data_IF_473073976100
#
_entry.id   IF_473073976100
#
_cell.length_a   1.000
_cell.length_b   1.000
_cell.length_c   1.000
_cell.angle_alpha   90.00
_cell.angle_beta   90.00
_cell.angle_gamma   90.00
#
_symmetry.space_group_name_H-M   'P 1'
#
loop_
_entity.id
_entity.type
_entity.pdbx_description
1 polymer ?
#
# COMPACT_ATOMS: atom_id res chain seq x y z
N UNK A 1 15.42 -1.29 18.03
CA UNK A 1 14.87 -0.38 17.27
C UNK A 1 13.49 -0.69 17.24
N UNK A 2 12.91 0.95 17.68
CA UNK A 2 11.63 0.95 18.07
C UNK A 2 10.40 1.73 16.27
N UNK A 3 9.65 0.80 16.26
CA UNK A 3 8.93 0.85 15.31
C UNK A 3 7.77 2.14 15.62
N UNK A 4 7.65 3.50 15.04
CA UNK A 4 6.76 4.40 15.42
C UNK A 4 5.51 4.46 15.02
N UNK A 5 4.77 3.96 16.26
CA UNK A 5 3.45 4.14 16.48
C UNK A 5 2.51 4.32 15.47
N UNK A 6 2.90 5.38 14.50
CA UNK A 6 2.07 5.93 13.22
C UNK A 6 2.72 4.70 12.22
N UNK A 7 3.35 4.31 12.19
CA UNK A 7 3.97 3.67 11.43
C UNK A 7 3.10 2.20 11.41
N UNK A 8 3.30 1.55 12.65
CA UNK A 8 1.81 0.54 12.82
C UNK A 8 0.66 0.58 12.59
N UNK A 9 0.36 1.90 13.38
CA UNK A 9 -1.17 2.42 13.13
C UNK A 9 -1.21 2.40 11.43
N UNK A 10 -1.00 2.81 10.50
CA UNK A 10 -0.47 2.99 9.17
C UNK A 10 -0.72 1.60 8.41
N UNK A 11 0.22 0.50 9.37
CA UNK A 11 0.31 -1.04 8.51
C UNK A 11 -0.81 -1.62 8.97
N UNK A 12 -1.46 -1.29 9.91
CA UNK A 12 -2.51 -2.23 10.41
C UNK A 12 -3.93 -1.87 9.62
N UNK A 13 -3.99 -0.38 9.45
CA UNK A 13 -5.16 0.50 8.68
C UNK A 13 -5.18 -0.51 7.22
N UNK A 14 -3.69 -0.16 6.84
CA UNK A 14 -3.62 -0.72 5.28
C UNK A 14 -3.62 -2.61 4.89
N UNK A 15 -3.57 -3.53 6.59
CA UNK A 15 -3.73 -4.73 6.72
C UNK A 15 -4.70 -5.02 6.66
N UNK A 16 -6.35 -4.39 7.00
CA UNK A 16 -7.56 -4.79 6.89
C UNK A 16 -7.89 -3.84 5.85
N UNK A 17 -7.74 -3.14 5.15
CA UNK A 17 -8.38 -2.45 3.95
C UNK A 17 -7.56 -3.67 2.75
N UNK A 18 -6.58 -4.46 3.05
CA UNK A 18 -6.04 -5.57 1.58
C UNK A 18 -6.73 -6.89 2.38
N UNK A 19 -7.05 -7.62 3.59
CA UNK A 19 -7.53 -8.35 4.33
C UNK A 19 -8.64 -8.65 3.62
N UNK A 20 -9.79 -7.60 3.96
CA UNK A 20 -11.32 -7.36 3.92
C UNK A 20 -12.18 -7.47 2.38
N UNK A 21 -12.08 -8.20 1.88
CA UNK A 21 -13.04 -8.29 0.31
C UNK A 21 -14.12 -8.30 0.47
N UNK A 22 -14.98 -8.25 1.88
CA UNK A 22 -16.41 -7.81 1.91
C UNK A 22 -16.74 -6.62 2.48
N UNK A 23 -15.54 -5.55 2.65
CA UNK A 23 -15.76 -4.24 3.12
C UNK A 23 -16.19 -3.17 2.61
N UNK A 24 -17.45 -2.60 2.84
CA UNK A 24 -18.02 -1.82 2.29
C UNK A 24 -17.12 -0.88 1.52
N UNK A 25 -17.49 -0.69 0.36
CA UNK A 25 -16.86 0.33 -0.56
C UNK A 25 -16.12 1.57 -0.32
N UNK A 26 -17.43 2.32 0.74
CA UNK A 26 -17.77 3.38 1.11
C UNK A 26 -16.31 3.38 2.04
N UNK A 27 -16.24 2.23 3.02
CA UNK A 27 -15.20 1.92 4.22
C UNK A 27 -13.51 2.09 3.62
N UNK A 28 -13.65 1.63 2.57
CA UNK A 28 -12.32 0.81 2.05
C UNK A 28 -11.52 2.74 1.39
N UNK A 29 -12.52 3.37 0.73
CA UNK A 29 -12.31 4.56 0.45
C UNK A 29 -11.90 5.41 1.44
N UNK A 30 -13.05 5.84 2.64
CA UNK A 30 -12.00 6.07 3.51
C UNK A 30 -11.11 5.71 5.00
N UNK A 31 -10.22 4.48 4.57
CA UNK A 31 -9.73 4.11 5.23
C UNK A 31 -8.25 4.30 4.64
N UNK A 32 -8.39 4.34 3.03
CA UNK A 32 -7.56 4.95 2.34
C UNK A 32 -6.95 6.10 2.19
N UNK A 33 -8.20 6.89 2.21
CA UNK A 33 -7.95 8.23 2.27
C UNK A 33 -7.33 8.90 3.59
N UNK A 34 -7.75 8.01 4.54
CA UNK A 34 -6.90 8.51 6.11
C UNK A 34 -5.45 8.19 6.08
N UNK A 35 -5.06 7.01 5.55
CA UNK A 35 -3.53 6.04 5.13
C UNK A 35 -2.79 7.64 4.08
N UNK A 36 -3.70 7.93 2.99
CA UNK A 36 -2.92 9.02 1.91
C UNK A 36 -2.77 10.22 2.85
N UNK A 37 -3.56 10.93 3.92
CA UNK A 37 -4.10 11.52 4.27
C UNK A 37 -2.86 11.61 5.41
N UNK A 38 -2.81 11.07 6.47
CA UNK A 38 -1.39 10.93 7.43
C UNK A 38 -0.40 10.70 6.77
N UNK A 39 -0.28 10.40 5.39
CA UNK A 39 1.40 9.99 5.20
C UNK A 39 2.10 11.30 4.63
N UNK A 40 0.35 12.01 3.85
CA UNK A 40 0.88 13.05 3.08
C UNK A 40 1.24 14.15 3.95
N UNK A 41 0.18 14.65 5.72
CA UNK A 41 0.69 15.43 6.42
C UNK A 41 2.14 14.93 6.70
N UNK A 42 2.43 13.98 7.15
CA UNK A 42 3.53 13.57 7.99
C UNK A 42 4.83 13.89 6.82
N UNK A 43 4.61 13.65 5.25
CA UNK A 43 5.70 13.82 4.20
C UNK A 43 5.88 15.74 4.40
N UNK A 44 4.89 16.33 4.58
CA UNK A 44 4.61 17.72 4.50
C UNK A 44 5.33 18.29 5.74
N UNK A 45 4.99 17.86 6.80
CA UNK A 45 6.22 18.13 7.62
C UNK A 45 7.55 18.10 7.83
N UNK A 46 8.13 16.80 7.08
CA UNK A 46 9.09 16.54 6.79
C UNK A 46 9.70 17.93 6.21
N UNK A 47 9.05 17.72 4.77
CA UNK A 47 9.58 19.07 3.50
C UNK A 47 9.55 20.07 4.04
N UNK A 48 8.47 20.61 4.51
CA UNK A 48 8.64 22.12 4.82
C UNK A 48 9.10 22.87 6.02
N UNK A 49 9.72 21.78 6.86
CA UNK A 49 10.18 21.96 8.30
C UNK A 49 9.78 22.78 9.51
N UNK A 50 8.26 22.49 8.92
CA UNK A 50 7.33 23.28 9.94
C UNK A 50 6.71 22.39 10.84
N UNK A 51 7.14 22.21 12.30
CA UNK A 51 6.62 21.64 13.20
C UNK A 51 4.99 22.04 14.01
N UNK A 52 4.21 21.78 13.25
CA UNK A 52 2.89 21.66 13.51
C UNK A 52 2.61 21.46 15.10
N UNK A 53 3.60 21.66 15.93
CA UNK A 53 2.87 21.15 17.33
C UNK A 53 2.23 19.66 17.63
N UNK A 54 2.63 18.68 16.37
CA UNK A 54 2.54 17.33 16.58
C UNK A 54 3.24 16.45 18.02
N UNK A 55 3.20 16.87 18.48
CA UNK A 55 3.81 16.29 19.83
C UNK A 55 2.50 15.09 20.05
N UNK A 56 1.47 15.14 18.75
CA UNK A 56 -0.02 14.29 19.25
C UNK A 56 0.27 12.67 19.03
N UNK A 57 1.38 12.37 18.65
CA UNK A 57 1.71 11.28 18.31
C UNK A 57 3.10 10.92 18.53
N UNK A 58 3.90 11.43 19.50
CA UNK A 58 5.18 11.24 19.74
C UNK A 58 5.64 11.69 20.91
N UNK A 59 4.99 11.01 22.10
CA UNK A 59 5.08 11.58 23.20
C UNK A 59 6.22 10.93 24.38
N UNK A 60 7.75 11.51 23.30
CA UNK A 60 8.95 11.64 24.03
C UNK A 60 10.01 13.16 23.84
N UNK A 61 9.58 13.53 24.80
CA UNK A 61 10.30 15.15 25.08
C UNK A 61 12.28 14.82 24.87
N UNK A 62 12.38 15.19 23.82
CA UNK A 62 13.66 14.93 23.51
C UNK A 62 14.44 14.42 22.46
N UNK A 63 15.22 15.58 21.18
CA UNK A 63 15.86 15.08 20.37
C UNK A 63 15.41 13.91 19.10
N UNK A 64 13.99 14.25 19.36
CA UNK A 64 12.94 13.50 17.95
C UNK A 64 13.10 11.81 17.90
N UNK A 65 13.08 11.02 18.68
CA UNK A 65 12.79 9.65 18.65
C UNK A 65 11.13 9.31 18.26
N UNK A 66 10.87 8.66 17.46
CA UNK A 66 9.68 8.41 16.81
C UNK A 66 9.34 9.36 15.45
N UNK A 67 10.04 10.33 14.96
CA UNK A 67 9.61 10.89 13.43
C UNK A 67 9.93 9.66 12.75
N UNK A 68 8.77 9.03 12.26
CA UNK A 68 8.39 8.42 10.87
C UNK A 68 9.67 8.93 9.48
N UNK A 69 11.06 7.84 9.30
CA UNK A 69 11.26 8.05 8.01
C UNK A 69 10.25 8.43 6.80
N UNK A 70 11.19 9.71 6.40
CA UNK A 70 10.67 10.76 4.51
C UNK A 70 10.15 9.54 3.40
N UNK A 71 11.37 8.54 3.44
CA UNK A 71 10.81 7.13 2.73
C UNK A 71 10.20 6.73 3.14
N UNK A 72 9.64 6.07 4.48
CA UNK A 72 8.78 5.52 4.80
C UNK A 72 7.24 6.18 4.69
N UNK A 73 7.20 7.19 4.85
CA UNK A 73 6.47 8.14 4.68
C UNK A 73 5.46 8.16 2.94
N UNK A 74 6.55 8.48 2.27
CA UNK A 74 6.49 8.22 1.05
C UNK A 74 6.14 6.94 0.68
N UNK A 75 6.95 6.04 0.58
CA UNK A 75 6.25 4.36 0.97
C UNK A 75 4.39 4.13 1.00
N UNK A 76 4.08 4.88 2.35
CA UNK A 76 2.85 4.73 2.64
C UNK A 76 1.90 5.61 1.60
N UNK A 77 2.21 6.60 1.22
CA UNK A 77 1.83 7.43 0.35
C UNK A 77 1.32 6.44 -1.08
N UNK A 78 2.59 6.30 -1.99
CA UNK A 78 2.21 5.53 -2.87
C UNK A 78 1.63 4.51 -2.98
N UNK A 79 1.68 3.43 -1.02
CA UNK A 79 0.79 2.93 -1.29
C UNK A 79 -0.55 2.74 -1.33
N UNK A 80 -0.78 3.78 -0.27
CA UNK A 80 -2.57 4.55 -0.45
C UNK A 80 -3.15 4.34 -1.86
N UNK A 81 -2.23 5.04 -2.34
CA UNK A 81 -2.74 5.34 -3.87
C UNK A 81 -2.79 4.25 -4.71
N UNK A 82 -1.59 3.08 -4.86
CA UNK A 82 -2.14 2.10 -5.28
C UNK A 82 -3.18 1.43 -4.45
N UNK A 83 -3.39 1.44 -3.36
CA UNK A 83 -5.00 1.03 -2.53
C UNK A 83 -5.89 1.39 -3.31
N UNK A 84 -5.80 2.80 -3.65
CA UNK A 84 -7.01 3.38 -4.67
C UNK A 84 -7.37 3.34 -5.66
N UNK A 85 -6.46 2.61 -6.32
CA UNK A 85 -6.36 2.71 -7.64
C UNK A 85 -6.69 1.33 -7.99
N UNK A 86 -7.25 0.27 -6.88
CA UNK A 86 -6.77 -1.03 -6.83
C UNK A 86 -8.14 -1.27 -7.93
N UNK A 87 -9.34 -0.45 -7.36
CA UNK A 87 -10.59 -1.23 -8.25
C UNK A 87 -11.13 -0.44 -9.45
N UNK A 88 -10.31 0.28 -9.80
CA UNK A 88 -10.53 1.49 -10.95
C UNK A 88 -9.48 1.29 -12.05
N UNK A 89 -8.24 1.24 -11.43
CA UNK A 89 -7.16 1.41 -12.56
C UNK A 89 -6.39 0.49 -12.13
N UNK A 90 -6.46 -1.08 -12.37
CA UNK A 90 -5.20 -2.36 -11.98
C UNK A 90 -4.37 -2.31 -12.40
N UNK A 91 -4.03 -1.77 -13.56
CA UNK A 91 -2.66 -1.57 -14.53
C UNK A 91 -1.74 -0.36 -13.65
N UNK A 92 -2.46 0.57 -13.03
CA UNK A 92 -1.81 1.45 -12.23
C UNK A 92 -1.62 1.04 -10.99
N UNK A 93 -2.53 0.80 -10.59
CA UNK A 93 -2.10 0.00 -8.84
C UNK A 93 -1.06 -0.86 -8.84
N UNK A 94 -0.85 -1.82 -9.59
CA UNK A 94 0.42 -2.59 -10.38
C UNK A 94 1.81 -1.84 -10.25
N UNK A 95 1.91 -0.99 -10.89
CA UNK A 95 2.42 -0.06 -11.19
C UNK A 95 3.54 0.52 -10.00
N UNK A 96 2.30 1.55 -9.33
CA UNK A 96 2.21 2.06 -7.85
C UNK A 96 2.84 0.66 -7.16
N UNK A 97 2.64 -0.49 -7.04
CA UNK A 97 3.15 -1.12 -5.68
C UNK A 97 4.60 -1.95 -6.20
N UNK A 98 4.82 -1.95 -8.00
CA UNK A 98 5.99 -2.28 -8.12
C UNK A 98 7.52 -1.01 -7.88
N UNK A 99 6.43 0.16 -7.54
CA UNK A 99 7.89 1.55 -7.89
C UNK A 99 8.00 1.17 -5.83
N UNK A 100 6.49 0.90 -5.18
CA UNK A 100 7.04 0.76 -3.98
C UNK A 100 7.92 0.14 -3.63
N UNK A 101 7.99 -1.30 -3.96
CA UNK A 101 9.07 -2.37 -3.90
C UNK A 101 10.68 -2.21 -4.42
N UNK A 102 10.45 -1.19 -5.65
CA UNK A 102 11.67 -0.47 -6.11
C UNK A 102 12.72 0.85 -4.67
N UNK A 103 11.04 0.95 -3.99
CA UNK A 103 12.23 2.13 -3.00
C UNK A 103 11.95 0.94 -1.64
N UNK A 104 11.54 0.08 -1.51
CA UNK A 104 11.77 -0.84 -0.31
C UNK A 104 13.40 -1.85 -0.87
N UNK A 105 13.49 -2.38 -1.74
CA UNK A 105 14.83 -2.98 -2.03
C UNK A 105 15.70 -1.53 -2.12
N UNK A 106 15.44 -0.32 -2.75
CA UNK A 106 16.59 0.68 -1.83
C UNK A 106 16.86 0.74 -0.67
N UNK A 107 15.69 1.03 0.18
CA UNK A 107 16.13 0.60 1.90
C UNK A 107 16.60 -0.71 2.30
N UNK A 108 16.46 -1.72 1.77
CA UNK A 108 17.04 -2.98 2.23
C UNK A 108 18.56 -3.17 1.55
N UNK A 109 19.00 -2.51 0.49
CA UNK A 109 20.91 -2.66 -0.08
C UNK A 109 20.95 -1.62 1.01
N UNK A 110 20.41 -0.46 0.87
CA UNK A 110 20.89 1.01 1.89
C UNK A 110 21.52 0.08 3.43
N UNK A 111 20.19 -0.42 3.83
CA UNK A 111 20.52 -1.55 5.14
C UNK A 111 22.15 -2.15 5.11
N UNK A 112 22.01 -3.06 4.07
CA UNK A 112 22.96 -4.49 4.18
C UNK A 112 24.43 -3.91 3.70
N UNK A 113 24.59 -2.38 2.65
CA UNK A 113 25.73 -1.90 2.97
C UNK A 113 26.05 -1.00 4.14
N UNK A 114 25.04 -0.65 4.80
CA UNK A 114 25.34 0.49 6.23
C UNK A 114 26.64 -0.50 7.17
N UNK A 115 25.74 -2.24 7.02
CA UNK A 115 26.80 -3.27 7.91
C UNK A 115 28.31 -2.99 7.88
N UNK A 116 28.12 -2.94 6.25
CA UNK A 116 29.91 -3.03 5.81
C UNK A 116 30.93 -1.78 6.51
N UNK A 117 30.08 -0.43 6.42
CA UNK A 117 30.81 0.81 5.93
C UNK A 117 30.82 0.81 7.92
N UNK A 118 31.92 0.29 8.61
CA UNK A 118 32.80 1.04 9.53
C UNK A 118 33.52 2.71 8.88
N UNK A 119 33.85 2.59 7.81
CA UNK A 119 33.66 3.84 6.92
C UNK A 119 32.84 5.45 7.41
N UNK A 120 32.85 5.78 8.85
CA UNK A 120 32.24 7.39 8.99
C UNK A 120 31.01 7.73 8.10
N UNK A 121 30.59 7.44 7.16
CA UNK A 121 29.37 7.96 6.12
C UNK A 121 28.23 7.34 6.74
N UNK A 122 27.81 7.78 8.21
CA UNK A 122 26.01 7.67 7.78
C UNK A 122 24.90 8.34 7.26
N UNK A 123 24.57 7.57 6.42
CA UNK A 123 23.55 7.89 5.63
C UNK A 123 22.48 8.36 6.85
N UNK A 124 21.67 9.49 6.68
CA UNK A 124 21.03 10.11 7.21
C UNK A 124 19.48 9.29 7.61
N UNK A 125 19.28 8.25 6.84
CA UNK A 125 17.91 7.58 7.15
C UNK A 125 18.20 5.91 6.45
N UNK A 126 18.55 5.16 7.64
CA UNK A 126 17.89 3.91 7.56
C UNK A 126 16.70 3.17 8.06
N UNK A 127 15.66 2.93 6.80
CA UNK A 127 14.35 2.55 7.13
C UNK A 127 14.84 1.17 8.08
N UNK A 128 13.89 0.59 9.30
CA UNK A 128 14.12 -0.56 9.92
C UNK A 128 13.96 -1.57 8.77
N UNK A 129 14.27 -2.75 8.82
CA UNK A 129 14.76 -3.81 7.96
C UNK A 129 12.98 -4.44 8.10
N UNK A 130 12.40 -4.50 9.26
CA UNK A 130 11.27 -4.94 9.55
C UNK A 130 10.58 -4.61 8.71
N UNK A 131 10.22 -2.65 8.65
CA UNK A 131 9.69 -1.79 8.19
C UNK A 131 9.24 -2.70 6.27
N UNK A 132 10.75 -2.74 6.08
CA UNK A 132 10.64 -3.18 4.54
C UNK A 132 9.62 -4.00 4.60
N UNK A 133 10.32 -5.05 5.05
CA UNK A 133 9.34 -6.72 5.35
C UNK A 133 7.98 -6.77 4.87
N UNK A 134 7.45 -5.31 6.23
CA UNK A 134 5.85 -5.61 5.88
C UNK A 134 5.51 -4.63 4.68
N UNK A 135 6.57 -3.86 4.16
CA UNK A 135 5.71 -2.86 3.00
C UNK A 135 5.76 -3.98 1.64
N UNK A 136 7.41 -4.99 1.86
CA UNK A 136 6.92 -6.42 1.42
C UNK A 136 5.82 -7.04 1.09
N UNK A 137 5.13 -7.72 2.20
CA UNK A 137 4.47 -8.17 2.36
C UNK A 137 2.85 -7.55 2.01
N UNK A 138 2.44 -6.20 2.26
CA UNK A 138 1.26 -5.44 2.02
C UNK A 138 1.31 -5.07 0.10
N UNK A 139 2.57 -4.94 -0.65
CA UNK A 139 2.82 -5.32 -1.86
C UNK A 139 2.52 -6.26 -2.61
N UNK A 140 2.77 -7.39 -1.85
CA UNK A 140 2.63 -8.37 -2.74
C UNK A 140 1.02 -8.92 -1.99
N UNK A 141 0.24 -8.75 -1.08
CA UNK A 141 -1.21 -8.93 -1.16
C UNK A 141 -1.89 -7.96 -2.18
N UNK A 142 -1.39 -6.81 -2.19
CA UNK A 142 -2.14 -5.93 -3.31
C UNK A 142 -2.01 -6.91 -4.77
N UNK A 143 -0.41 -7.34 -5.40
CA UNK A 143 -0.35 -7.76 -6.06
C UNK A 143 -1.39 -9.54 -6.68
N UNK A 144 -1.51 -9.83 -5.38
CA UNK A 144 -2.63 -11.22 -5.27
C UNK A 144 -3.85 -10.47 -5.76
N UNK A 145 -4.44 -9.80 -4.84
CA UNK A 145 -5.69 -9.24 -4.91
C UNK A 145 -6.02 -8.56 -6.70
N UNK A 146 -4.84 -7.81 -6.92
CA UNK A 146 -5.49 -7.49 -8.50
C UNK A 146 -5.43 -8.55 -9.36
N UNK A 147 -4.91 -9.83 -9.42
CA UNK A 147 -4.93 -10.91 -9.98
C UNK A 147 -6.30 -11.34 -9.66
N UNK A 148 -6.32 -11.65 -8.66
CA UNK A 148 -7.77 -12.46 -8.16
C UNK A 148 -9.19 -11.76 -8.76
N UNK A 149 -9.45 -10.25 -8.64
CA UNK A 149 -10.63 -9.85 -9.06
C UNK A 149 -10.53 -9.86 -10.93
N UNK A 150 -9.08 -10.18 -11.21
CA UNK A 150 -9.01 -10.42 -13.13
C UNK A 150 -10.04 -11.63 -13.75
N UNK A 151 -9.49 -12.85 -12.42
CA UNK A 151 -9.88 -13.67 -12.84
C UNK A 151 -11.51 -14.10 -12.61
N UNK A 152 -12.03 -13.32 -11.80
CA UNK A 152 -13.51 -13.82 -11.24
C UNK A 152 -14.18 -12.91 -12.44
N UNK A 153 -13.24 -11.92 -12.60
CA UNK A 153 -14.44 -10.82 -14.29
C UNK A 153 -14.52 -11.84 -15.07
N UNK A 154 -13.29 -12.91 -15.52
CA UNK A 154 -13.59 -13.38 -16.61
C UNK A 154 -14.32 -14.65 -16.78
N UNK A 155 -14.33 -15.19 -15.49
CA UNK A 155 -14.90 -16.23 -15.35
C UNK A 155 -16.73 -15.70 -15.44
N UNK A 156 -17.04 -14.67 -15.14
CA UNK A 156 -18.47 -14.19 -14.92
C UNK A 156 -18.80 -13.77 -16.38
N UNK A 157 -17.79 -13.42 -17.47
CA UNK A 157 -18.12 -13.20 -18.63
C UNK A 157 -18.19 -13.92 -19.40
N UNK A 158 -17.18 -15.24 -19.06
CA UNK A 158 -17.22 -16.85 -20.06
C UNK A 158 -18.45 -17.26 -19.82
N UNK A 159 -18.77 -17.39 -18.59
CA UNK A 159 -20.47 -17.71 -17.57
C UNK A 159 -21.62 -17.05 -18.46
N UNK A 160 -21.34 -15.84 -18.92
CA UNK A 160 -22.70 -14.89 -19.64
C UNK A 160 -22.61 -15.27 -20.91
N UNK A 161 -21.47 -15.86 -21.32
CA UNK A 161 -21.13 -15.57 -23.16
C UNK A 161 -22.23 -17.18 -23.49
N UNK A 162 -22.12 -17.89 -22.09
CA UNK A 162 -22.65 -19.56 -22.55
C UNK A 162 -24.02 -19.41 -22.11
N UNK A 163 -24.65 -19.00 -21.49
CA UNK A 163 -25.84 -18.68 -21.20
C UNK A 163 -26.95 -18.13 -22.26
N UNK A 164 -26.39 -16.84 -23.05
CA UNK A 164 -26.43 -16.18 -24.05
C UNK A 164 -26.72 -17.25 -25.07
N UNK A 165 -25.80 -18.23 -25.24
CA UNK A 165 -25.67 -19.19 -26.60
C UNK A 165 -26.72 -20.39 -26.16
N UNK A 166 -26.73 -20.88 -25.37
CA UNK A 166 -27.80 -21.82 -24.72
C UNK A 166 -29.09 -21.04 -24.82
N UNK A 167 -29.32 -20.01 -24.42
CA UNK A 167 -30.57 -19.27 -25.13
C UNK A 167 -31.35 -19.22 -25.98
N UNK A 168 -30.09 -18.80 -27.16
CA UNK A 168 -30.24 -18.55 -28.61
C UNK A 168 -30.82 -20.24 -29.06
N UNK A 169 -29.98 -21.10 -28.82
CA UNK A 169 -30.11 -22.64 -29.38
C UNK A 169 -31.54 -22.92 -28.81
N UNK A 170 -32.11 -22.93 -27.12
CA UNK A 170 -33.47 -23.52 -26.93
C UNK A 170 -34.51 -22.35 -27.76
N UNK A 171 -34.26 -21.15 -28.17
CA UNK A 171 -35.38 -20.59 -28.63
C UNK A 171 -35.49 -20.70 -29.90
N UNK A 172 -34.95 -21.59 -30.84
CA UNK A 172 -34.55 -21.92 -32.21
C UNK A 172 -35.26 -23.00 -32.79
N UNK A 173 -35.63 -23.91 -31.74
CA UNK A 173 -36.81 -24.90 -31.48
C UNK A 173 -37.70 -24.47 -31.38
N UNK A 174 -38.60 -23.23 -30.96
CA UNK A 174 -39.84 -23.58 -29.99
C UNK A 174 -40.24 -22.87 -31.71
N UNK A 175 -39.95 -22.62 -32.85
CA UNK A 175 -40.75 -22.96 -34.32
C UNK A 175 -40.61 -23.04 -35.17
N UNK A 176 -40.61 -24.82 -35.21
CA UNK A 176 -40.93 -25.97 -36.04
C UNK A 176 -41.76 -26.30 -35.15
#
# INVERSE_FOLDING_TARGET
MKISIGAAILFLICGIVLSDNKLDRRLHYFLTACVILIAGLLLSQDLSGWNAGGSLLTSEAGMMPGRMPTITAAGFLLMGFSLLAIRTYARLSQILALITVGVVLVAIVGYLNTIDSSNGVSLPSIMTPFTALLFFVLVLGVLFQTTSDKLENRVEESTSEIGLAHQKMTGSEALF
#
